data_IF_390445722650
#
_entry.id   IF_390445722650
#
_cell.length_a   1.000
_cell.length_b   1.000
_cell.length_c   1.000
_cell.angle_alpha   90.00
_cell.angle_beta   90.00
_cell.angle_gamma   90.00
#
_symmetry.space_group_name_H-M   'P 1'
#
loop_
_entity.id
_entity.type
_entity.pdbx_description
1 polymer ?
#
# COMPACT_ATOMS: atom_id res chain seq x y z
N UNK A 1 -26.38 79.30 -17.58
CA UNK A 1 -27.60 79.61 -16.86
C UNK A 1 -27.80 78.27 -16.37
N UNK A 2 -27.77 78.29 -14.49
CA UNK A 2 -27.72 77.51 -13.71
C UNK A 2 -29.55 77.16 -14.24
N UNK A 3 -29.45 75.60 -13.63
CA UNK A 3 -30.45 75.05 -12.43
C UNK A 3 -30.57 73.60 -12.64
N UNK A 4 -30.05 73.68 -11.16
CA UNK A 4 -30.22 72.64 -9.89
C UNK A 4 -31.73 71.87 -10.23
N UNK A 5 -31.62 70.37 -9.96
CA UNK A 5 -32.48 69.52 -9.49
C UNK A 5 -32.45 68.74 -9.07
N UNK A 6 -31.02 68.66 -7.75
CA UNK A 6 -31.19 67.27 -7.23
C UNK A 6 -32.58 67.01 -5.97
N UNK A 7 -32.97 65.65 -6.84
CA UNK A 7 -34.54 65.46 -5.71
C UNK A 7 -33.92 64.09 -5.20
N UNK A 8 -33.32 63.99 -3.39
CA UNK A 8 -33.07 63.69 -2.81
C UNK A 8 -34.12 62.06 -2.51
N UNK A 9 -33.60 60.46 -2.73
CA UNK A 9 -33.83 59.54 -1.64
C UNK A 9 -32.94 58.38 -2.28
N UNK A 10 -31.95 58.01 -1.70
CA UNK A 10 -31.96 57.11 -0.83
C UNK A 10 -32.62 55.70 -1.19
N UNK A 11 -32.33 54.73 -1.64
CA UNK A 11 -31.16 53.88 -0.86
C UNK A 11 -30.30 52.97 -1.97
N UNK A 12 -29.27 53.28 -1.84
CA UNK A 12 -28.16 52.25 -0.89
C UNK A 12 -27.80 50.79 -1.46
N UNK A 13 -27.04 50.35 -2.18
CA UNK A 13 -26.15 49.43 -1.51
C UNK A 13 -27.39 47.84 -2.75
N UNK A 14 -26.05 46.89 -3.19
CA UNK A 14 -24.96 46.75 -2.93
C UNK A 14 -24.24 46.09 -4.38
N UNK A 15 -22.98 46.60 -4.90
CA UNK A 15 -21.54 45.93 -5.05
C UNK A 15 -21.91 45.07 -6.30
N UNK A 16 -21.01 45.18 -7.45
CA UNK A 16 -20.19 45.21 -7.27
C UNK A 16 -19.03 43.70 -7.96
N UNK A 17 -18.57 43.74 -8.60
CA UNK A 17 -17.72 43.89 -9.97
C UNK A 17 -17.36 42.63 -11.09
N UNK A 18 -17.18 42.88 -12.22
CA UNK A 18 -16.69 43.45 -13.28
C UNK A 18 -15.30 42.51 -13.31
N UNK A 19 -15.30 41.68 -14.25
CA UNK A 19 -13.94 40.98 -15.45
C UNK A 19 -12.94 40.16 -14.66
N UNK A 20 -12.74 39.14 -15.69
CA UNK A 20 -11.47 39.22 -16.33
C UNK A 20 -10.65 37.94 -15.86
N UNK A 21 -10.64 36.80 -16.64
CA UNK A 21 -9.19 36.20 -17.32
C UNK A 21 -8.87 34.41 -16.59
N UNK A 22 -8.76 33.84 -17.80
CA UNK A 22 -7.71 33.03 -17.57
C UNK A 22 -8.86 31.40 -17.95
N UNK A 23 -9.01 30.93 -18.98
CA UNK A 23 -8.96 29.53 -19.15
C UNK A 23 -7.64 28.86 -18.97
N UNK A 24 -7.83 27.84 -18.31
CA UNK A 24 -7.08 26.60 -17.74
C UNK A 24 -7.53 26.04 -18.60
N UNK A 25 -7.37 25.34 -19.43
CA UNK A 25 -7.95 23.72 -19.76
C UNK A 25 -6.50 22.74 -19.07
N UNK A 26 -6.95 22.70 -17.97
CA UNK A 26 -5.84 21.51 -17.66
C UNK A 26 -6.61 20.08 -17.34
N UNK A 27 -6.56 19.15 -18.29
CA UNK A 27 -6.96 18.00 -18.40
C UNK A 27 -6.57 17.30 -17.33
N UNK A 28 -6.87 16.76 -16.03
CA UNK A 28 -6.64 16.17 -15.27
C UNK A 28 -6.63 14.42 -15.61
N UNK A 29 -5.69 13.75 -16.68
CA UNK A 29 -6.18 12.54 -17.02
C UNK A 29 -5.94 11.69 -16.44
N UNK A 30 -7.07 11.50 -15.59
CA UNK A 30 -7.29 9.93 -14.92
C UNK A 30 -5.92 8.69 -15.65
N UNK A 31 -4.98 8.48 -14.75
CA UNK A 31 -3.87 7.71 -14.65
C UNK A 31 -4.22 6.27 -15.18
N UNK A 32 -4.81 6.38 -16.50
CA UNK A 32 -5.63 5.30 -17.47
C UNK A 32 -4.05 4.13 -17.19
N UNK A 33 -4.34 2.76 -17.17
CA UNK A 33 -2.87 2.02 -16.85
C UNK A 33 -2.04 2.42 -18.70
N UNK A 34 -0.94 2.35 -18.39
CA UNK A 34 0.24 2.78 -19.08
C UNK A 34 0.39 1.35 -20.16
N UNK A 35 -0.66 0.60 -20.46
CA UNK A 35 -0.16 -0.95 -21.02
C UNK A 35 0.36 -0.35 -22.38
N UNK A 36 -0.18 1.12 -23.04
CA UNK A 36 0.52 0.95 -24.53
C UNK A 36 2.37 1.98 -24.37
N UNK A 37 2.45 1.70 -23.13
CA UNK A 37 4.25 2.40 -23.23
C UNK A 37 5.49 1.32 -23.14
N UNK A 38 5.28 0.04 -23.65
CA UNK A 38 5.90 -0.67 -23.30
C UNK A 38 6.03 -1.93 -24.63
N UNK A 39 5.60 -1.63 -26.09
CA UNK A 39 5.50 -1.99 -27.18
C UNK A 39 5.42 -3.88 -26.99
N UNK A 40 4.35 -3.96 -26.17
CA UNK A 40 3.94 -5.48 -25.72
C UNK A 40 5.41 -6.42 -25.14
N UNK A 41 6.53 -5.62 -24.56
CA UNK A 41 7.38 -6.67 -23.67
C UNK A 41 6.50 -7.09 -22.63
N UNK A 42 5.38 -6.81 -22.14
CA UNK A 42 4.68 -7.62 -21.04
C UNK A 42 3.60 -8.63 -21.47
N UNK A 43 3.74 -8.57 -22.91
CA UNK A 43 2.43 -9.53 -23.00
C UNK A 43 2.45 -11.09 -22.48
N UNK A 44 3.73 -11.69 -22.36
CA UNK A 44 3.90 -12.71 -21.81
C UNK A 44 4.12 -12.73 -20.49
N UNK A 45 3.70 -11.61 -20.06
CA UNK A 45 4.26 -11.80 -17.96
C UNK A 45 3.25 -12.03 -17.26
N UNK A 46 3.16 -12.68 -16.59
CA UNK A 46 1.56 -13.30 -15.77
C UNK A 46 1.13 -12.20 -14.94
N UNK A 47 2.17 -11.79 -13.70
CA UNK A 47 2.55 -10.67 -12.75
C UNK A 47 2.22 -9.18 -12.86
N UNK A 48 2.63 -9.28 -14.70
CA UNK A 48 1.88 -7.35 -14.98
C UNK A 48 0.93 -6.75 -14.37
N UNK A 49 0.71 -5.79 -14.10
CA UNK A 49 -0.69 -5.60 -13.51
C UNK A 49 -0.58 -3.66 -13.71
N UNK A 50 0.69 -3.36 -13.88
CA UNK A 50 1.11 -1.85 -14.13
C UNK A 50 2.25 -1.84 -13.81
N UNK A 51 2.77 -0.03 -14.02
CA UNK A 51 4.27 0.47 -13.05
C UNK A 51 3.76 1.05 -11.62
N UNK A 52 4.33 0.47 -10.37
CA UNK A 52 4.11 0.99 -9.23
C UNK A 52 5.10 1.96 -9.06
N UNK A 53 4.25 3.16 -8.67
CA UNK A 53 5.26 4.53 -8.64
C UNK A 53 5.92 4.46 -7.43
N UNK A 54 7.31 4.66 -7.32
CA UNK A 54 8.36 4.80 -6.29
C UNK A 54 9.25 5.74 -6.76
N UNK A 55 8.59 7.01 -7.18
CA UNK A 55 9.61 8.47 -7.35
C UNK A 55 9.36 9.09 -5.88
N UNK A 56 10.57 9.91 -5.84
CA UNK A 56 10.92 10.50 -4.87
C UNK A 56 11.33 9.65 -3.30
N UNK A 57 11.30 8.21 -3.65
CA UNK A 57 12.08 7.22 -3.06
C UNK A 57 13.63 7.36 -3.60
N UNK A 58 14.57 6.87 -2.54
CA UNK A 58 16.04 7.51 -2.68
C UNK A 58 16.27 5.83 -3.17
N UNK A 59 15.89 4.86 -2.26
CA UNK A 59 15.73 3.49 -2.90
C UNK A 59 14.59 2.26 -3.18
N UNK A 60 14.61 1.56 -3.96
CA UNK A 60 13.48 0.66 -4.33
C UNK A 60 14.23 -0.79 -4.36
N UNK A 61 13.33 -1.30 -3.39
CA UNK A 61 13.42 -3.29 -3.81
C UNK A 61 12.74 -3.86 -5.05
N UNK A 62 13.44 -4.98 -5.72
CA UNK A 62 12.60 -5.65 -6.66
C UNK A 62 13.04 -7.03 -6.40
N UNK A 63 12.09 -7.96 -5.70
CA UNK A 63 12.12 -9.08 -5.63
C UNK A 63 12.65 -10.40 -6.82
N UNK A 64 13.54 -10.95 -6.66
CA UNK A 64 13.98 -11.95 -7.71
C UNK A 64 13.26 -13.35 -7.68
N UNK A 65 12.25 -13.72 -8.24
CA UNK A 65 11.74 -15.25 -7.96
C UNK A 65 10.52 -15.16 -7.35
N UNK A 66 9.86 -14.30 -7.86
CA UNK A 66 8.54 -14.25 -7.20
C UNK A 66 7.64 -15.19 -7.79
N UNK A 67 6.22 -15.32 -7.54
CA UNK A 67 5.41 -16.10 -8.35
C UNK A 67 5.03 -15.69 -9.05
N UNK A 68 5.07 -16.07 -10.52
CA UNK A 68 4.64 -15.56 -12.48
C UNK A 68 4.83 -16.89 -13.01
N UNK A 69 4.15 -16.30 -14.46
CA UNK A 69 4.57 -17.54 -14.97
C UNK A 69 4.66 -18.82 -15.00
N UNK A 70 4.40 -19.53 -13.81
CA UNK A 70 3.65 -20.80 -13.46
C UNK A 70 4.68 -21.08 -12.82
N UNK A 71 5.24 -20.18 -12.12
CA UNK A 71 6.36 -20.69 -10.92
C UNK A 71 6.64 -19.45 -10.53
N UNK A 72 8.07 -19.66 -9.70
CA UNK A 72 8.75 -18.60 -8.97
C UNK A 72 9.70 -18.49 -10.14
N UNK A 73 9.10 -17.36 -11.45
CA UNK A 73 9.81 -16.77 -12.59
C UNK A 73 9.29 -15.40 -12.75
N UNK A 74 9.38 -14.34 -11.62
CA UNK A 74 9.20 -13.09 -11.77
C UNK A 74 9.53 -12.25 -11.46
N UNK A 75 9.61 -10.90 -11.65
CA UNK A 75 10.19 -9.65 -10.53
C UNK A 75 8.98 -9.43 -10.18
N UNK A 76 9.38 -9.06 -8.69
CA UNK A 76 8.30 -8.20 -7.30
C UNK A 76 8.54 -7.17 -7.31
N UNK A 77 8.23 -5.93 -7.59
CA UNK A 77 6.76 -5.63 -8.62
C UNK A 77 7.84 -6.00 -9.99
N UNK A 78 6.86 -6.09 -11.04
CA UNK A 78 6.96 -6.26 -12.94
C UNK A 78 7.85 -5.17 -13.02
N UNK A 79 7.30 -4.07 -12.70
CA UNK A 79 7.81 -2.72 -13.15
C UNK A 79 7.52 -1.71 -12.46
N UNK A 80 8.84 -0.86 -12.17
CA UNK A 80 8.56 0.54 -10.92
C UNK A 80 9.00 1.52 -12.00
N UNK A 81 8.61 2.88 -11.09
CA UNK A 81 8.73 4.21 -11.78
C UNK A 81 9.44 4.85 -10.51
N UNK A 82 10.26 5.40 -11.17
CA UNK A 82 11.78 5.97 -9.87
C UNK A 82 11.85 7.59 -10.46
N UNK A 83 12.43 8.34 -9.77
CA UNK A 83 13.28 9.40 -10.04
C UNK A 83 15.08 9.52 -10.27
N UNK A 84 15.60 10.15 -11.44
CA UNK A 84 16.88 10.41 -11.63
C UNK A 84 17.71 10.41 -9.73
N UNK A 85 18.53 9.22 -10.13
CA UNK A 85 19.49 9.37 -9.11
C UNK A 85 18.95 8.13 -8.05
N UNK A 86 17.86 7.36 -7.78
CA UNK A 86 17.04 6.30 -7.65
C UNK A 86 18.23 4.85 -7.61
N UNK A 87 18.53 4.24 -6.03
CA UNK A 87 18.63 2.67 -6.22
C UNK A 87 18.24 1.77 -6.48
N UNK A 88 17.76 1.17 -7.63
CA UNK A 88 17.32 -0.65 -7.52
C UNK A 88 17.90 -1.27 -6.96
N UNK A 89 17.30 -2.06 -5.76
CA UNK A 89 18.19 -3.27 -5.68
C UNK A 89 17.01 -4.60 -5.80
N UNK A 90 17.85 -5.36 -6.63
CA UNK A 90 17.14 -6.69 -6.87
C UNK A 90 17.47 -7.83 -5.67
N UNK A 91 16.73 -8.56 -4.92
CA UNK A 91 16.99 -9.46 -3.38
C UNK A 91 15.84 -10.67 -4.42
N UNK A 92 17.17 -11.37 -4.28
CA UNK A 92 16.69 -12.92 -4.36
C UNK A 92 15.64 -13.59 -3.52
N UNK A 93 14.90 -14.06 -3.69
CA UNK A 93 14.13 -15.29 -2.84
C UNK A 93 14.59 -16.55 -2.59
N UNK A 94 15.68 -16.68 -3.46
CA UNK A 94 16.16 -18.67 -3.85
C UNK A 94 14.66 -19.28 -3.85
N UNK A 95 13.83 -19.34 -4.52
CA UNK A 95 12.92 -19.76 -5.53
C UNK A 95 13.13 -20.10 -7.14
N UNK A 96 12.52 -20.75 -7.08
CA UNK A 96 12.49 -20.94 -9.05
C UNK A 96 13.73 -21.28 -9.66
N UNK A 97 14.71 -21.70 -9.06
CA UNK A 97 16.43 -21.94 -9.42
C UNK A 97 17.04 -20.70 -9.97
N UNK A 98 17.86 -20.87 -10.97
CA UNK A 98 18.84 -19.49 -10.93
C UNK A 98 18.41 -18.47 -11.78
N UNK A 99 18.34 -17.31 -11.26
CA UNK A 99 17.57 -16.07 -12.04
C UNK A 99 18.91 -15.22 -12.15
N UNK A 100 19.03 -13.97 -13.03
CA UNK A 100 20.15 -13.23 -12.57
C UNK A 100 18.55 -11.65 -13.63
N UNK A 101 19.57 -10.56 -13.85
CA UNK A 101 18.82 -9.27 -13.93
C UNK A 101 19.82 -8.72 -14.77
N UNK A 102 19.22 -8.84 -16.64
CA UNK A 102 20.37 -8.44 -17.49
C UNK A 102 19.77 -7.28 -18.14
N UNK A 103 19.82 -6.00 -18.55
CA UNK A 103 19.09 -5.19 -18.83
C UNK A 103 19.13 -5.30 -20.69
N UNK A 104 18.04 -5.41 -21.10
CA UNK A 104 17.92 -5.44 -22.51
C UNK A 104 18.89 -4.59 -23.58
N UNK A 105 19.48 -3.16 -23.18
CA UNK A 105 20.19 -2.57 -24.13
C UNK A 105 21.63 -2.44 -23.43
N UNK A 106 21.96 -3.52 -22.40
CA UNK A 106 23.09 -3.93 -21.90
C UNK A 106 23.65 -2.90 -20.67
N UNK A 107 22.84 -2.11 -20.44
CA UNK A 107 23.40 -1.05 -19.14
C UNK A 107 23.51 -1.28 -18.30
N UNK A 108 23.12 -2.33 -17.22
CA UNK A 108 23.69 -3.31 -16.34
C UNK A 108 23.58 -5.17 -16.70
N UNK A 109 24.15 -5.18 -16.05
CA UNK A 109 24.09 -7.06 -15.73
C UNK A 109 24.67 -7.63 -14.25
N UNK A 110 23.61 -8.15 -13.83
CA UNK A 110 23.88 -9.10 -12.08
C UNK A 110 24.97 -10.10 -12.46
N UNK A 111 25.25 -10.67 -14.09
CA UNK A 111 26.10 -11.96 -14.07
C UNK A 111 25.34 -13.11 -14.59
N UNK A 112 25.98 -14.38 -14.05
CA UNK A 112 25.51 -15.71 -14.32
C UNK A 112 24.40 -15.93 -13.06
N UNK A 113 23.56 -16.64 -13.71
CA UNK A 113 22.21 -16.50 -13.07
C UNK A 113 22.49 -17.38 -11.20
N UNK A 114 21.87 -16.91 -9.96
CA UNK A 114 22.22 -17.73 -9.41
C UNK A 114 21.01 -17.88 -8.42
N UNK A 115 20.82 -18.67 -7.47
CA UNK A 115 19.81 -19.98 -6.77
C UNK A 115 20.10 -19.06 -5.44
N UNK A 116 20.82 -18.20 -4.76
CA UNK A 116 21.31 -18.14 -3.55
C UNK A 116 20.19 -17.04 -2.89
N UNK A 117 19.26 -16.92 -1.87
CA UNK A 117 18.26 -16.00 -1.05
C UNK A 117 19.74 -15.14 -0.44
N UNK A 118 20.87 -14.83 -0.53
CA UNK A 118 21.05 -14.21 0.05
C UNK A 118 22.05 -13.00 -1.23
N UNK A 119 21.74 -13.36 -2.39
CA UNK A 119 22.05 -12.79 -3.72
C UNK A 119 21.35 -11.31 -3.53
N UNK A 120 22.12 -10.73 -4.07
CA UNK A 120 21.52 -8.91 -3.80
C UNK A 120 22.32 -8.29 -5.14
N UNK A 121 21.46 -7.58 -6.07
CA UNK A 121 22.19 -6.96 -7.15
C UNK A 121 21.87 -5.38 -6.87
N UNK A 122 22.69 -4.51 -7.12
CA UNK A 122 21.63 -2.75 -7.46
C UNK A 122 22.46 -1.89 -8.38
N UNK A 123 21.91 -1.17 -8.48
CA UNK A 123 21.96 -0.26 -10.03
C UNK A 123 21.45 1.30 -9.65
N UNK A 124 21.73 2.03 -9.90
CA UNK A 124 21.42 3.79 -9.26
C UNK A 124 21.10 4.07 -11.33
N UNK A 125 20.13 4.65 -10.83
CA UNK A 125 19.46 4.70 -12.15
C UNK A 125 19.29 6.41 -12.32
N UNK A 126 20.79 7.26 -13.12
CA UNK A 126 20.96 8.54 -13.20
C UNK A 126 20.05 9.54 -14.58
N UNK A 127 20.13 8.51 -15.48
CA UNK A 127 19.24 9.18 -16.81
C UNK A 127 17.84 8.71 -16.83
N UNK A 128 17.05 9.88 -17.21
CA UNK A 128 15.43 9.49 -17.56
C UNK A 128 15.54 8.41 -18.78
N UNK A 129 14.56 7.75 -18.50
CA UNK A 129 14.61 6.71 -19.82
C UNK A 129 13.46 5.33 -19.31
N UNK A 130 13.26 4.44 -20.40
CA UNK A 130 12.77 3.49 -19.82
C UNK A 130 13.75 2.00 -19.90
N UNK A 131 14.31 1.75 -18.74
CA UNK A 131 15.45 0.55 -18.98
C UNK A 131 14.58 -1.12 -19.23
N UNK A 132 14.71 -1.97 -19.44
CA UNK A 132 14.01 -3.29 -19.90
C UNK A 132 14.90 -3.76 -19.53
N UNK A 133 14.55 -5.20 -18.98
CA UNK A 133 15.29 -6.34 -18.00
C UNK A 133 14.57 -7.53 -18.32
N UNK A 134 16.11 -8.58 -18.38
CA UNK A 134 15.06 -10.08 -17.99
C UNK A 134 16.20 -10.48 -17.25
N UNK A 135 15.91 -12.03 -17.10
CA UNK A 135 16.45 -12.94 -16.87
C UNK A 135 16.61 -13.74 -17.94
N UNK A 136 17.99 -13.86 -18.02
CA UNK A 136 18.24 -15.06 -19.33
C UNK A 136 17.61 -16.40 -19.09
N UNK A 137 17.93 -16.79 -18.53
CA UNK A 137 17.07 -18.20 -18.74
C UNK A 137 15.79 -18.47 -18.51
N UNK A 138 14.80 -17.04 -18.29
CA UNK A 138 13.77 -17.49 -18.16
C UNK A 138 13.35 -15.92 -18.95
N UNK A 139 13.67 -15.55 -20.22
CA UNK A 139 12.88 -15.01 -20.76
C UNK A 139 11.69 -15.47 -21.60
N UNK A 140 12.14 -16.73 -22.50
CA UNK A 140 11.07 -17.29 -23.52
C UNK A 140 10.09 -17.51 -22.41
N UNK A 141 10.12 -17.26 -21.35
CA UNK A 141 8.98 -17.65 -20.37
C UNK A 141 7.80 -16.56 -19.44
N UNK A 142 8.60 -15.57 -19.78
CA UNK A 142 7.76 -14.07 -19.44
C UNK A 142 8.49 -13.63 -18.57
N UNK A 143 10.10 -14.02 -17.88
CA UNK A 143 10.27 -13.02 -16.52
C UNK A 143 11.10 -11.95 -17.47
N UNK A 144 10.42 -11.19 -16.96
CA UNK A 144 10.53 -9.62 -17.68
C UNK A 144 10.24 -8.80 -17.05
N UNK A 145 10.98 -7.52 -16.75
CA UNK A 145 10.83 -6.62 -16.24
C UNK A 145 11.13 -4.99 -16.41
N UNK A 146 10.42 -4.32 -16.08
CA UNK A 146 11.25 -2.75 -16.43
C UNK A 146 11.42 -1.49 -15.08
N UNK A 147 12.26 -0.45 -15.89
CA UNK A 147 12.56 0.33 -14.48
C UNK A 147 12.28 2.00 -15.67
N UNK A 148 11.64 2.64 -15.00
CA UNK A 148 10.51 3.33 -15.91
C UNK A 148 11.19 4.91 -14.46
N UNK A 149 12.81 5.51 -15.52
CA UNK A 149 13.09 6.78 -14.88
C UNK A 149 12.86 8.10 -15.75
N UNK A 150 12.06 8.90 -14.24
CA UNK A 150 11.26 10.09 -15.05
C UNK A 150 11.52 11.02 -13.89
N UNK A 151 11.79 12.03 -14.59
CA UNK A 151 11.41 13.67 -13.41
C UNK A 151 10.08 13.50 -12.68
N UNK A 152 10.05 13.93 -11.07
CA UNK A 152 9.03 14.72 -10.19
C UNK A 152 8.41 14.77 -11.13
N UNK A 153 7.37 14.32 -12.03
CA UNK A 153 6.10 15.73 -12.73
C UNK A 153 5.44 16.12 -11.23
N UNK A 154 5.22 17.12 -10.55
CA UNK A 154 4.46 17.47 -9.50
C UNK A 154 3.31 16.63 -9.07
N UNK A 155 3.80 15.72 -8.31
CA UNK A 155 3.25 14.95 -7.27
C UNK A 155 2.05 16.18 -6.63
N UNK A 156 0.97 16.32 -7.06
CA UNK A 156 -0.04 17.55 -7.02
C UNK A 156 -0.55 18.16 -5.46
N UNK A 157 0.17 18.17 -4.58
CA UNK A 157 0.92 18.36 -3.32
C UNK A 157 1.89 18.96 -2.64
N UNK A 158 0.56 20.12 -2.50
CA UNK A 158 1.48 21.20 -1.64
C UNK A 158 1.89 22.47 -2.17
N UNK A 159 1.53 23.07 -3.44
CA UNK A 159 1.98 24.01 -3.34
C UNK A 159 1.96 25.44 -2.38
N UNK A 160 2.75 25.91 -2.06
CA UNK A 160 2.92 26.84 -1.06
C UNK A 160 2.42 28.10 -1.43
N UNK A 161 1.17 27.88 -1.61
CA UNK A 161 0.58 29.80 -1.64
C UNK A 161 1.68 30.65 -0.53
N UNK A 162 2.01 30.97 -1.43
CA UNK A 162 2.96 32.36 -0.54
C UNK A 162 1.56 33.19 0.38
N UNK A 163 0.93 32.65 0.56
CA UNK A 163 -0.29 33.90 1.49
C UNK A 163 0.35 35.15 2.20
N UNK A 164 -0.14 36.22 2.06
CA UNK A 164 0.34 37.47 2.90
C UNK A 164 -0.07 36.87 4.32
N UNK A 165 0.66 37.53 5.09
CA UNK A 165 0.99 37.90 6.73
C UNK A 165 -0.78 38.11 6.88
N UNK A 166 -1.38 36.79 7.80
CA UNK A 166 -3.12 37.68 8.56
C UNK A 166 -3.75 37.23 8.12
N UNK A 167 -4.16 36.12 7.85
CA UNK A 167 -5.42 35.19 7.16
C UNK A 167 -5.24 33.29 7.91
N UNK A 168 -6.04 33.44 8.59
CA UNK A 168 -5.66 32.20 9.91
C UNK A 168 -7.11 31.70 9.95
N UNK A 169 -7.17 30.72 8.92
CA UNK A 169 -8.11 29.31 8.76
C UNK A 169 -7.63 28.17 9.06
N UNK A 170 -7.13 27.21 10.01
CA UNK A 170 -8.34 26.47 11.10
C UNK A 170 -8.28 25.80 10.18
N UNK A 171 -7.76 24.64 11.28
CA UNK A 171 -8.06 22.35 11.20
C UNK A 171 -7.35 21.97 10.27
N UNK A 172 -5.86 21.62 10.73
CA UNK A 172 -4.99 20.76 10.81
C UNK A 172 -5.65 19.89 11.56
N UNK A 173 -6.63 18.45 11.91
CA UNK A 173 -6.88 17.44 12.15
C UNK A 173 -6.86 16.31 10.89
N UNK A 174 -6.03 15.36 11.03
CA UNK A 174 -6.16 13.83 10.93
C UNK A 174 -4.85 13.60 10.56
N UNK A 175 -3.57 13.79 11.04
CA UNK A 175 -2.30 13.44 11.45
C UNK A 175 -1.62 13.01 12.53
N UNK A 176 -2.22 12.36 13.04
CA UNK A 176 -1.46 11.35 14.58
C UNK A 176 -2.30 11.16 15.49
N UNK A 177 -3.41 10.76 15.80
CA UNK A 177 -3.21 9.92 16.61
C UNK A 177 -3.96 8.67 16.46
N UNK A 178 -3.32 7.39 16.58
CA UNK A 178 -3.92 6.07 16.97
C UNK A 178 -2.41 4.71 17.00
N UNK A 179 -1.38 5.51 17.09
CA UNK A 179 -0.10 4.21 17.58
C UNK A 179 -0.13 4.25 18.75
N UNK A 180 -1.27 4.60 20.08
CA UNK A 180 -0.50 4.11 21.38
C UNK A 180 -1.46 4.52 21.58
N UNK A 181 -2.34 2.72 21.79
CA UNK A 181 -2.84 2.36 23.16
C UNK A 181 -3.06 0.53 23.14
N UNK A 182 -2.35 0.04 23.39
CA UNK A 182 -2.48 -1.45 22.80
C UNK A 182 -1.24 -2.24 24.41
N UNK A 183 -1.39 -0.97 25.62
CA UNK A 183 -0.33 -1.21 26.53
C UNK A 183 -1.31 -0.86 27.91
N UNK A 184 -2.18 -1.99 28.04
CA UNK A 184 -2.89 -1.83 29.27
C UNK A 184 -4.11 -3.29 29.53
N UNK A 185 -2.98 -4.34 30.42
CA UNK A 185 -3.81 -5.22 30.04
C UNK A 185 -5.11 -4.78 31.55
N UNK A 186 -5.72 -5.92 31.22
CA UNK A 186 -6.70 -5.18 32.70
C UNK A 186 -6.50 -6.52 33.43
N UNK A 187 -5.70 -5.85 34.41
CA UNK A 187 -5.38 -6.80 36.37
C UNK A 187 -7.08 -6.12 36.96
N UNK A 188 -7.77 -7.39 36.46
CA UNK A 188 -8.90 -7.74 37.06
C UNK A 188 -8.96 -9.08 37.83
N UNK A 189 -8.58 -8.97 39.06
CA UNK A 189 -9.37 -10.06 40.01
C UNK A 189 -8.95 -11.70 40.31
N UNK A 190 -7.19 -11.34 40.06
CA UNK A 190 -7.03 -12.80 40.74
C UNK A 190 -6.94 -12.78 42.43
N UNK A 191 -8.31 -13.34 43.23
CA UNK A 191 -8.25 -13.71 44.84
C UNK A 191 -9.28 -14.02 44.91
N UNK A 192 -8.85 -15.27 45.81
CA UNK A 192 -9.56 -16.31 46.67
C UNK A 192 -10.74 -17.23 45.51
N UNK A 193 -9.96 -18.47 45.77
CA UNK A 193 -10.98 -19.23 46.57
C UNK A 193 -9.24 -20.27 46.70
N UNK A 194 -8.28 -20.31 48.10
CA UNK A 194 -8.07 -21.16 49.05
C UNK A 194 -8.55 -21.36 49.96
N UNK A 195 -9.65 -22.09 50.54
CA UNK A 195 -9.25 -23.02 51.52
C UNK A 195 -9.81 -24.35 51.67
N UNK A 196 -9.59 -25.53 51.86
CA UNK A 196 -9.35 -26.90 53.03
C UNK A 196 -11.04 -27.59 52.63
N UNK A 197 -10.64 -28.49 52.73
CA UNK A 197 -10.31 -29.60 53.53
C UNK A 197 -10.29 -31.05 52.88
N UNK A 198 -9.11 -31.69 53.24
CA UNK A 198 -8.91 -32.71 54.20
C UNK A 198 -9.27 -34.32 53.82
N UNK A 199 -8.17 -35.05 53.63
CA UNK A 199 -8.00 -36.55 54.26
C UNK A 199 -8.41 -37.71 53.50
N UNK A 200 -7.92 -38.39 52.75
CA UNK A 200 -7.76 -39.76 53.10
C UNK A 200 -6.18 -40.35 52.71
N UNK A 201 -5.25 -40.74 53.68
CA UNK A 201 -4.49 -41.64 53.08
C UNK A 201 -4.82 -42.45 52.67
N UNK A 202 -3.94 -44.16 52.15
CA UNK A 202 -4.18 -44.83 52.43
C UNK A 202 -2.89 -45.32 50.77
N UNK A 203 -1.67 -46.22 51.55
CA UNK A 203 -1.00 -46.58 50.30
C UNK A 203 -1.17 -47.54 50.03
N UNK A 204 -0.80 -47.89 48.69
CA UNK A 204 -0.18 -49.60 48.45
C UNK A 204 0.77 -49.90 47.30
N UNK A 205 2.14 -50.04 47.01
CA UNK A 205 2.75 -50.97 46.47
C UNK A 205 2.50 -50.44 44.46
N UNK A 206 3.94 -50.45 44.51
CA UNK A 206 4.34 -50.65 43.16
C UNK A 206 4.55 -52.31 42.59
N UNK A 207 3.73 -52.46 41.39
CA UNK A 207 3.78 -53.26 40.31
C UNK A 207 3.39 -52.98 39.08
N UNK A 208 4.35 -52.82 38.22
CA UNK A 208 4.68 -53.49 37.02
C UNK A 208 3.54 -52.80 35.75
N UNK A 209 4.66 -52.50 34.47
CA UNK A 209 4.21 -52.76 33.30
C UNK A 209 2.66 -52.72 32.76
N UNK A 210 1.47 -51.72 32.53
CA UNK A 210 0.69 -51.87 31.98
C UNK A 210 0.63 -50.44 31.18
N UNK A 211 1.05 -50.46 29.94
CA UNK A 211 0.54 -49.93 29.01
C UNK A 211 -0.76 -49.56 28.86
N UNK A 212 -1.17 -48.42 29.88
CA UNK A 212 -3.11 -47.91 29.54
C UNK A 212 -2.17 -46.67 29.19
N UNK A 213 -3.36 -46.34 27.55
CA UNK A 213 -3.13 -45.25 26.81
C UNK A 213 -4.08 -44.17 27.64
N UNK A 214 -3.53 -43.18 27.75
CA UNK A 214 -4.21 -42.27 27.90
C UNK A 214 -4.99 -41.78 26.79
N UNK A 215 -6.44 -42.25 26.32
CA UNK A 215 -7.50 -41.69 25.86
C UNK A 215 -7.77 -40.07 26.84
N UNK A 216 -7.08 -39.17 26.42
CA UNK A 216 -7.32 -37.74 26.85
C UNK A 216 -8.09 -37.17 25.43
N UNK A 217 -9.52 -37.21 26.37
CA UNK A 217 -10.44 -36.83 24.94
C UNK A 217 -10.18 -35.50 25.27
N UNK A 218 -9.38 -34.40 24.11
CA UNK A 218 -9.54 -32.92 24.30
C UNK A 218 -10.90 -33.00 24.88
N UNK A 219 -11.40 -32.34 25.73
CA UNK A 219 -12.51 -31.71 26.28
C UNK A 219 -12.99 -30.37 24.93
N UNK A 220 -13.62 -30.45 24.09
CA UNK A 220 -14.33 -29.41 23.27
C UNK A 220 -14.44 -28.25 24.35
N UNK A 221 -13.26 -27.12 24.01
CA UNK A 221 -13.22 -26.17 24.82
C UNK A 221 -14.04 -25.35 25.09
N UNK A 222 -14.30 -24.92 25.84
CA UNK A 222 -15.69 -24.31 26.54
C UNK A 222 -15.73 -22.67 25.79
N UNK A 223 -16.41 -23.26 24.80
CA UNK A 223 -17.08 -22.41 23.82
C UNK A 223 -17.17 -21.18 24.41
N UNK A 224 -16.43 -19.94 24.83
CA UNK A 224 -16.71 -18.50 25.22
C UNK A 224 -17.99 -18.00 23.93
N UNK A 225 -19.51 -17.83 24.06
CA UNK A 225 -20.08 -17.08 23.58
C UNK A 225 -19.48 -15.94 23.22
N UNK A 226 -18.99 -15.44 24.06
CA UNK A 226 -18.81 -13.85 24.35
C UNK A 226 -17.67 -13.24 23.54
N UNK A 227 -16.34 -13.81 23.80
CA UNK A 227 -15.35 -13.86 23.17
C UNK A 227 -15.07 -13.99 21.50
N UNK A 228 -16.34 -15.17 21.15
CA UNK A 228 -16.50 -15.00 19.51
C UNK A 228 -17.40 -14.22 19.15
N UNK A 229 -18.56 -13.58 20.06
CA UNK A 229 -18.97 -12.23 19.69
C UNK A 229 -18.51 -11.26 19.48
N UNK A 230 -17.55 -10.90 20.47
CA UNK A 230 -16.46 -9.70 20.12
C UNK A 230 -16.31 -9.94 18.72
N UNK A 231 -15.24 -10.96 18.38
CA UNK A 231 -14.57 -11.22 17.41
C UNK A 231 -15.34 -11.36 16.11
N UNK A 232 -16.67 -11.39 15.81
CA UNK A 232 -17.37 -11.13 15.11
C UNK A 232 -17.84 -9.86 14.67
N UNK A 233 -17.81 -9.07 15.72
CA UNK A 233 -18.67 -7.50 16.12
C UNK A 233 -17.29 -7.29 15.50
N UNK A 234 -16.30 -6.96 15.89
CA UNK A 234 -14.98 -6.14 15.20
C UNK A 234 -14.56 -6.65 13.90
N UNK A 235 -14.42 -7.92 13.27
CA UNK A 235 -14.89 -8.66 11.91
C UNK A 235 -15.64 -7.38 11.27
N UNK A 236 -17.02 -7.38 11.49
CA UNK A 236 -17.98 -6.61 10.88
C UNK A 236 -17.46 -5.45 11.11
N UNK A 237 -16.94 -5.01 11.72
CA UNK A 237 -16.63 -3.12 12.00
C UNK A 237 -15.91 -2.95 10.91
N UNK A 238 -14.75 -4.23 10.79
CA UNK A 238 -13.66 -4.04 9.84
C UNK A 238 -14.29 -3.87 8.65
N UNK A 239 -15.18 -4.86 7.78
CA UNK A 239 -16.02 -5.36 6.82
C UNK A 239 -16.75 -3.81 6.07
N UNK A 240 -17.29 -3.24 7.19
CA UNK A 240 -17.72 -2.08 6.72
C UNK A 240 -16.98 -0.81 6.83
N UNK A 241 -15.95 -0.97 7.26
CA UNK A 241 -15.16 0.71 7.28
C UNK A 241 -14.40 0.28 5.83
N UNK A 242 -14.46 -1.05 5.54
CA UNK A 242 -13.74 -1.88 4.11
C UNK A 242 -14.90 -0.91 3.00
N UNK A 243 -16.17 -1.77 3.46
CA UNK A 243 -17.32 -1.24 2.52
C UNK A 243 -17.59 0.08 2.11
N UNK A 244 -17.50 1.11 3.64
CA UNK A 244 -17.58 2.41 2.97
C UNK A 244 -16.20 3.17 2.31
N UNK A 245 -15.15 3.07 2.55
CA UNK A 245 -14.17 3.27 1.64
C UNK A 245 -13.84 2.88 0.31
N UNK A 246 -14.48 1.96 0.05
CA UNK A 246 -14.70 1.23 -1.40
C UNK A 246 -15.75 2.02 -2.11
N UNK A 247 -16.93 2.23 -1.33
CA UNK A 247 -18.01 2.92 -1.93
C UNK A 247 -17.37 4.61 -2.04
N UNK A 248 -16.66 5.24 -1.11
CA UNK A 248 -16.22 7.08 -1.22
C UNK A 248 -15.52 6.51 -2.35
N UNK A 249 -14.43 5.84 -2.81
CA UNK A 249 -13.43 5.87 -3.52
C UNK A 249 -14.48 5.70 -5.21
N UNK A 250 -15.33 4.42 -5.26
CA UNK A 250 -15.92 4.33 -6.37
C UNK A 250 -16.62 4.79 -7.23
N UNK A 251 -17.79 5.82 -5.74
CA UNK A 251 -19.08 6.38 -6.19
C UNK A 251 -18.75 7.96 -5.40
N UNK A 252 -17.78 8.63 -4.95
CA UNK A 252 -17.72 9.62 -4.69
C UNK A 252 -16.95 10.40 -5.36
N UNK A 253 -16.02 9.82 -5.58
CA UNK A 253 -14.34 10.80 -6.09
C UNK A 253 -14.87 10.58 -7.79
N UNK A 254 -15.74 10.03 -8.51
CA UNK A 254 -16.30 10.03 -10.08
C UNK A 254 -17.30 11.12 -10.01
N UNK A 255 -17.30 11.95 -10.04
CA UNK A 255 -18.21 13.30 -10.31
C UNK A 255 -19.33 12.79 -11.21
N UNK A 256 -20.57 12.95 -11.67
CA UNK A 256 -21.83 13.09 -11.90
C UNK A 256 -21.79 12.53 -13.07
N UNK A 257 -21.98 11.56 -13.93
CA UNK A 257 -21.78 11.00 -15.20
C UNK A 257 -23.19 11.77 -15.92
N UNK A 258 -23.00 13.00 -16.19
CA UNK A 258 -24.56 14.00 -16.77
C UNK A 258 -24.33 13.24 -18.55
N UNK A 259 -25.17 11.79 -18.33
CA UNK A 259 -25.68 11.55 -19.89
C UNK A 259 -26.43 12.50 -20.09
N UNK A 260 -26.18 13.24 -21.40
CA UNK A 260 -27.17 14.28 -21.91
C UNK A 260 -27.44 13.67 -23.61
#
# INVERSE_FOLDING_TARGET
MTRDGITRRTVLRSAAGVLGGAALAGGAGTVAAQSDGFDGWFDDVSNFDGVVDRRGNDGVVVEVGVDANGGAFGFGPAAVRVSPGTTVRWEWTGEGGGHNVVADDGTFNSGEPDSSADTTFEHTFEETGTYLYVCTPHEAIGMKGAVVVQEGGDSGGGGAVTRPPGTSTGLAVFGGVLFAALAAAPVLGWRADRRLSAGAATAQRVTESAVERPAEEVGHDEFDPTGTLSLVLVYLGILGVMWVFMYFVEFLNNGPTVIG
#
